data_IF_869032014721
#
_entry.id   IF_869032014721
#
_cell.length_a   1.000
_cell.length_b   1.000
_cell.length_c   1.000
_cell.angle_alpha   90.00
_cell.angle_beta   90.00
_cell.angle_gamma   90.00
#
_symmetry.space_group_name_H-M   'P 1'
#
loop_
_entity.id
_entity.type
_entity.pdbx_description
1 polymer ?
#
# COMPACT_ATOMS: atom_id res chain seq x y z
N UNK A 1 -4.74 9.43 1.17
CA UNK A 1 -4.79 8.75 -0.01
C UNK A 1 -5.58 7.52 0.04
N UNK A 2 -6.43 6.49 -0.34
CA UNK A 2 -6.88 5.22 -0.69
C UNK A 2 -6.43 4.72 -1.61
N UNK A 3 -5.71 3.18 -1.47
CA UNK A 3 -5.85 2.34 -2.33
C UNK A 3 -6.46 1.09 -2.44
N UNK A 4 -7.04 0.83 -3.59
CA UNK A 4 -7.77 -0.72 -3.94
C UNK A 4 -7.21 -2.04 -4.52
N UNK A 5 -6.97 -2.94 -4.17
CA UNK A 5 -6.47 -4.38 -4.44
C UNK A 5 -6.51 -4.13 -6.82
N UNK A 6 -7.68 -3.93 -6.81
CA UNK A 6 -7.57 -3.32 -8.27
C UNK A 6 -6.51 -2.34 -9.08
N UNK A 7 -5.79 -1.98 -8.06
CA UNK A 7 -4.94 -0.70 -8.96
C UNK A 7 -5.32 0.52 -8.73
N UNK A 8 -6.53 1.01 -8.14
CA UNK A 8 -6.99 2.22 -7.95
C UNK A 8 -6.57 3.26 -6.71
N UNK A 9 -6.24 4.49 -6.97
CA UNK A 9 -5.80 5.38 -5.74
C UNK A 9 -7.03 6.49 -5.73
N UNK A 10 -7.79 7.21 -4.53
CA UNK A 10 -8.68 8.10 -4.76
C UNK A 10 -7.93 8.90 -3.74
N UNK A 11 -7.69 10.27 -3.93
CA UNK A 11 -7.10 11.36 -3.10
C UNK A 11 -8.19 12.53 -2.72
N UNK A 12 -8.12 12.56 -1.48
CA UNK A 12 -9.10 13.66 -0.87
C UNK A 12 -8.88 14.44 0.34
N UNK A 13 -9.36 15.65 0.42
CA UNK A 13 -8.25 16.47 1.72
C UNK A 13 -9.56 15.55 2.91
N UNK A 14 -8.77 15.37 3.89
CA UNK A 14 -9.17 14.99 5.03
C UNK A 14 -10.44 15.53 6.14
N UNK A 15 -10.83 16.71 5.25
CA UNK A 15 -12.10 17.88 6.42
C UNK A 15 -13.26 16.95 5.24
N UNK A 16 -13.06 15.92 4.23
CA UNK A 16 -14.56 15.53 3.65
C UNK A 16 -14.98 14.30 4.62
N UNK A 17 -13.96 13.91 5.56
CA UNK A 17 -14.08 13.08 6.29
C UNK A 17 -14.90 13.48 7.98
N UNK A 18 -15.66 14.03 7.82
CA UNK A 18 -16.29 15.07 9.34
C UNK A 18 -15.78 14.13 10.43
N UNK A 19 -15.76 14.47 11.59
CA UNK A 19 -15.68 14.03 12.78
C UNK A 19 -16.78 13.06 13.01
N UNK A 20 -16.73 11.64 13.80
CA UNK A 20 -18.33 11.17 14.23
C UNK A 20 -17.98 10.65 15.44
N UNK A 21 -18.94 10.10 15.98
CA UNK A 21 -19.14 9.08 17.01
C UNK A 21 -18.79 8.01 16.88
N UNK A 22 -18.16 6.86 18.20
CA UNK A 22 -18.02 5.45 18.00
C UNK A 22 -19.05 4.92 17.13
N UNK A 23 -20.66 4.79 17.46
CA UNK A 23 -21.72 4.45 16.79
C UNK A 23 -22.33 4.69 15.85
N UNK A 24 -20.86 5.17 14.59
CA UNK A 24 -21.65 5.40 13.60
C UNK A 24 -21.22 4.93 12.67
N UNK A 25 -22.18 4.61 11.40
CA UNK A 25 -21.68 3.41 10.32
C UNK A 25 -20.37 4.14 9.52
N UNK A 26 -20.15 5.28 9.65
CA UNK A 26 -18.88 6.09 9.33
C UNK A 26 -19.46 6.64 7.53
N UNK A 27 -18.24 7.18 6.97
CA UNK A 27 -18.80 7.56 5.31
C UNK A 27 -17.80 6.45 4.30
N UNK A 28 -18.56 6.80 3.20
CA UNK A 28 -17.94 6.50 1.80
C UNK A 28 -16.41 6.56 1.15
N UNK A 29 -15.22 5.95 1.87
CA UNK A 29 -13.99 6.79 1.17
C UNK A 29 -13.66 6.68 -0.27
N UNK A 30 -14.11 5.59 -0.68
CA UNK A 30 -13.64 4.81 -2.51
C UNK A 30 -15.26 4.24 -2.75
N UNK A 31 -15.20 4.28 -3.92
CA UNK A 31 -16.19 3.13 -4.69
C UNK A 31 -15.52 2.30 -5.16
N UNK A 32 -15.43 0.93 -4.76
CA UNK A 32 -15.19 -0.39 -5.27
C UNK A 32 -15.83 -0.70 -6.31
N UNK A 33 -15.12 -1.54 -7.35
CA UNK A 33 -16.50 -2.36 -8.32
C UNK A 33 -15.93 -3.96 -8.00
N UNK A 34 -16.82 -4.82 -8.31
CA UNK A 34 -16.87 -6.74 -8.33
C UNK A 34 -16.04 -6.91 -7.00
N UNK A 35 -15.18 -7.57 -7.12
CA UNK A 35 -14.34 -8.48 -5.63
C UNK A 35 -13.24 -7.03 -5.46
N UNK A 36 -13.01 -6.20 -5.55
CA UNK A 36 -12.04 -5.47 -5.35
C UNK A 36 -12.65 -4.82 -4.12
N UNK A 37 -11.21 -5.01 -3.08
CA UNK A 37 -11.05 -4.56 -1.44
C UNK A 37 -10.24 -3.13 -1.14
N UNK A 38 -10.28 -2.77 -0.14
CA UNK A 38 -9.08 -1.61 0.25
C UNK A 38 -8.32 -2.41 0.40
N UNK A 39 -7.51 -2.46 -0.41
CA UNK A 39 -6.14 -2.41 0.20
C UNK A 39 -4.90 -1.22 1.24
N UNK A 40 -5.11 -0.33 1.45
CA UNK A 40 -4.85 0.86 2.64
C UNK A 40 -5.20 1.88 2.52
N UNK A 41 -4.94 2.82 3.21
CA UNK A 41 -5.11 4.09 3.62
C UNK A 41 -3.82 4.75 3.94
N UNK A 42 -3.00 5.90 3.74
CA UNK A 42 -1.99 6.70 4.22
C UNK A 42 -2.26 8.13 3.99
N UNK A 43 -2.03 9.04 4.92
CA UNK A 43 -2.33 10.22 5.22
C UNK A 43 -1.02 11.01 4.39
N UNK A 44 -0.76 11.69 3.67
CA UNK A 44 0.10 12.56 2.86
C UNK A 44 -0.41 14.22 2.87
N UNK A 45 0.74 15.29 2.78
CA UNK A 45 0.98 15.88 3.01
C UNK A 45 0.90 16.81 1.18
N UNK A 46 1.10 16.19 0.05
CA UNK A 46 0.94 16.29 -0.97
C UNK A 46 2.25 15.67 -1.68
N UNK A 47 3.84 15.75 -0.41
CA UNK A 47 4.74 15.57 -1.03
C UNK A 47 4.97 13.86 -0.98
N UNK A 48 6.49 13.55 -1.51
CA UNK A 48 6.37 12.48 -1.53
C UNK A 48 6.10 11.35 -2.61
N UNK A 49 6.12 10.35 -2.92
CA UNK A 49 5.57 9.05 -3.77
C UNK A 49 5.01 8.28 -3.09
N UNK A 50 4.00 7.34 -4.14
CA UNK A 50 2.99 6.56 -3.47
C UNK A 50 3.47 5.55 -4.10
N UNK A 51 4.36 4.31 -3.59
CA UNK A 51 5.39 3.10 -3.51
C UNK A 51 3.54 2.36 -3.43
N UNK A 52 3.92 1.47 -4.91
CA UNK A 52 2.62 0.18 -4.67
C UNK A 52 3.56 -1.19 -4.95
N UNK A 53 2.76 -2.49 -4.79
CA UNK A 53 3.48 -3.46 -5.18
C UNK A 53 2.48 -4.68 -5.21
N UNK A 54 2.70 -5.44 -6.32
CA UNK A 54 1.70 -6.45 -6.47
C UNK A 54 2.11 -7.76 -5.92
N UNK A 55 0.86 -8.79 -6.01
CA UNK A 55 1.50 -9.89 -4.96
C UNK A 55 2.45 -11.28 -6.01
N UNK A 56 2.85 -10.61 -7.17
CA UNK A 56 3.74 -11.35 -7.60
C UNK A 56 5.22 -10.00 -7.72
N UNK A 57 5.37 -9.53 -6.59
CA UNK A 57 6.52 -8.70 -6.78
C UNK A 57 6.67 -7.36 -7.33
N UNK A 58 5.53 -7.09 -8.50
CA UNK A 58 5.95 -5.82 -9.72
C UNK A 58 5.89 -4.50 -8.25
N UNK A 59 6.34 -3.46 -8.28
CA UNK A 59 6.30 -2.45 -8.19
C UNK A 59 6.52 -1.08 -8.47
N UNK A 60 6.60 0.16 -8.28
CA UNK A 60 7.02 1.19 -8.57
C UNK A 60 6.59 2.16 -7.28
N UNK A 61 7.17 3.37 -7.54
CA UNK A 61 6.72 4.69 -6.71
C UNK A 61 6.27 5.36 -7.80
N UNK A 62 5.36 6.41 -7.85
CA UNK A 62 4.51 7.57 -8.16
C UNK A 62 4.44 8.60 -8.24
N UNK A 63 4.84 9.69 -8.24
CA UNK A 63 4.49 10.67 -6.81
C UNK A 63 3.39 11.44 -6.37
N UNK A 64 3.12 11.51 -5.70
CA UNK A 64 1.95 11.79 -5.24
C UNK A 64 1.00 13.08 -6.01
N UNK A 65 1.92 14.33 -6.54
CA UNK A 65 1.41 15.46 -7.33
C UNK A 65 1.08 14.57 -8.02
N UNK A 66 0.65 13.62 -8.84
CA UNK A 66 0.53 12.59 -9.92
C UNK A 66 -1.34 12.33 -9.79
N UNK A 67 -1.87 12.16 -8.63
CA UNK A 67 -3.01 12.13 -8.22
C UNK A 67 -3.69 13.80 -7.97
N UNK A 68 -4.81 13.40 -8.67
CA UNK A 68 -5.63 14.35 -8.92
C UNK A 68 -6.59 14.59 -7.16
N UNK A 69 -6.54 15.68 -6.67
CA UNK A 69 -7.40 15.53 -5.40
C UNK A 69 -8.90 15.73 -6.10
N UNK A 70 -9.90 14.27 -5.60
CA UNK A 70 -11.03 14.50 -5.21
C UNK A 70 -12.19 14.51 -4.55
N UNK A 71 -13.67 14.77 -4.69
CA UNK A 71 -14.22 14.34 -3.78
C UNK A 71 -14.28 12.87 -3.64
N UNK A 72 -14.52 12.45 -2.50
CA UNK A 72 -14.58 11.45 -1.15
C UNK A 72 -15.63 10.60 -1.72
N UNK A 73 -15.34 8.66 -2.10
CA UNK A 73 -16.39 8.46 -2.45
C UNK A 73 -16.73 7.62 -3.80
N UNK A 74 -15.49 8.45 -4.64
CA UNK A 74 -15.63 8.79 -5.77
C UNK A 74 -15.12 7.16 -6.20
N UNK A 75 -14.61 6.70 -7.87
CA UNK A 75 -13.97 5.89 -8.10
C UNK A 75 -12.56 5.59 -8.15
N UNK A 76 -12.03 6.70 -7.90
CA UNK A 76 -10.52 7.25 -7.70
C UNK A 76 -9.90 7.08 -9.62
N UNK A 77 -8.34 7.34 -9.56
CA UNK A 77 -7.71 6.88 -10.63
C UNK A 77 -7.03 5.75 -10.56
N UNK A 78 -6.43 5.38 -11.80
CA UNK A 78 -5.43 4.49 -11.31
C UNK A 78 -4.12 4.83 -11.34
N UNK A 79 -4.03 3.62 -10.51
CA UNK A 79 -2.10 4.26 -9.74
C UNK A 79 -1.55 2.95 -10.34
N UNK A 80 -1.68 1.80 -11.00
CA UNK A 80 -1.24 0.78 -11.65
C UNK A 80 -1.84 0.54 -12.59
N UNK A 81 -0.60 -0.49 -13.73
CA UNK A 81 -1.99 -0.94 -14.99
C UNK A 81 -1.90 -2.25 -14.25
N UNK A 82 -3.03 -3.00 -13.87
CA UNK A 82 -2.90 -4.36 -14.05
C UNK A 82 -3.11 -5.28 -14.85
N UNK A 83 -2.42 -6.42 -14.50
CA UNK A 83 -2.36 -7.71 -15.80
C UNK A 83 -2.33 -8.87 -14.83
N UNK A 84 -3.26 -9.81 -15.22
CA UNK A 84 -3.46 -11.54 -14.67
C UNK A 84 -2.10 -11.89 -14.12
N UNK A 85 -0.97 -11.95 -15.11
CA UNK A 85 0.15 -12.56 -14.75
C UNK A 85 0.75 -11.79 -13.42
N UNK A 86 0.26 -10.78 -12.46
CA UNK A 86 1.00 -10.07 -11.87
C UNK A 86 0.53 -10.26 -10.04
N UNK A 87 -0.74 -10.40 -10.52
CA UNK A 87 -2.02 -10.39 -9.49
C UNK A 87 -2.56 -9.38 -8.98
N UNK A 88 -3.10 -9.23 -7.75
CA UNK A 88 -3.54 -8.04 -7.11
C UNK A 88 -2.70 -7.11 -6.79
N UNK A 89 -3.05 -5.75 -5.94
CA UNK A 89 -1.91 -5.20 -5.24
C UNK A 89 -1.93 -5.67 -3.80
N UNK A 90 -0.96 -6.13 -3.42
CA UNK A 90 -0.61 -6.66 -1.97
C UNK A 90 0.16 -5.57 -1.17
N UNK A 91 0.41 -4.36 -1.38
CA UNK A 91 1.00 -3.13 -0.39
C UNK A 91 1.17 -2.06 -1.07
N UNK A 92 1.19 -1.13 -0.15
CA UNK A 92 0.84 0.43 -0.52
C UNK A 92 2.19 1.30 0.81
N UNK A 93 2.41 2.25 0.48
CA UNK A 93 3.11 3.00 1.53
C UNK A 93 3.64 4.65 0.58
N UNK A 94 3.18 5.48 1.21
CA UNK A 94 3.68 7.01 1.00
C UNK A 94 5.21 6.80 1.52
N UNK A 95 6.00 6.95 0.78
CA UNK A 95 7.61 6.90 1.19
C UNK A 95 8.28 7.74 0.43
N UNK A 96 9.22 9.28 1.07
CA UNK A 96 10.41 9.53 0.57
C UNK A 96 11.53 9.36 0.39
N UNK A 97 12.46 9.65 -0.62
CA UNK A 97 13.27 8.32 -1.17
C UNK A 97 14.58 8.03 -0.16
N UNK A 98 14.40 8.59 0.85
CA UNK A 98 15.56 8.47 2.19
C UNK A 98 14.62 6.96 3.24
N UNK A 99 13.50 6.97 2.91
CA UNK A 99 12.96 5.63 3.61
C UNK A 99 13.57 4.28 3.28
N UNK A 100 13.44 3.06 4.51
CA UNK A 100 13.24 1.91 3.56
C UNK A 100 12.46 1.48 3.72
N UNK A 101 12.05 0.23 3.16
CA UNK A 101 10.63 -0.44 2.90
C UNK A 101 11.56 -2.07 3.16
N UNK A 102 10.67 -2.76 3.96
CA UNK A 102 10.77 -3.69 4.34
C UNK A 102 9.43 -4.85 3.67
N UNK A 103 9.83 -5.95 2.76
CA UNK A 103 8.40 -6.77 1.97
C UNK A 103 8.11 -7.94 2.96
N UNK A 104 7.49 -8.18 2.61
CA UNK A 104 7.36 -9.38 3.37
C UNK A 104 6.67 -10.82 2.25
N UNK A 105 7.11 -11.70 2.48
CA UNK A 105 6.04 -13.00 1.06
C UNK A 105 5.24 -13.80 2.34
N UNK A 106 4.27 -14.66 1.90
CA UNK A 106 3.82 -15.67 2.81
C UNK A 106 4.54 -16.92 2.76
N UNK A 107 5.39 -17.17 2.45
CA UNK A 107 6.56 -18.40 2.60
C UNK A 107 7.33 -17.68 4.35
N UNK A 108 7.61 -16.35 4.14
CA UNK A 108 8.62 -16.12 5.40
C UNK A 108 9.55 -15.51 4.51
N UNK A 109 9.27 -14.53 3.10
CA UNK A 109 11.13 -14.45 2.91
C UNK A 109 10.65 -12.84 2.50
N UNK A 110 11.57 -11.79 3.49
CA UNK A 110 11.47 -10.76 3.63
C UNK A 110 13.61 -10.12 2.86
N UNK A 111 12.68 -9.14 2.35
CA UNK A 111 13.74 -8.07 1.58
C UNK A 111 13.81 -6.89 2.53
N UNK A 112 14.84 -6.03 2.82
CA UNK A 112 14.68 -4.95 2.84
C UNK A 112 15.72 -4.21 1.74
N UNK A 113 15.37 -2.61 1.32
CA UNK A 113 15.67 -1.74 0.41
C UNK A 113 15.42 -0.41 0.55
N UNK A 114 16.43 0.17 0.18
CA UNK A 114 15.93 1.78 -0.02
C UNK A 114 14.25 2.21 -0.52
N UNK A 115 13.68 3.13 -0.54
CA UNK A 115 12.81 3.38 -1.37
C UNK A 115 13.25 4.22 -2.49
N UNK A 116 14.29 4.47 -2.13
CA UNK A 116 14.91 5.60 -3.47
C UNK A 116 15.53 4.51 -4.31
N UNK A 117 15.38 3.35 -4.38
CA UNK A 117 16.09 2.23 -5.27
C UNK A 117 15.14 2.03 -6.10
N UNK A 118 14.06 2.06 -6.16
CA UNK A 118 12.71 1.53 -6.80
C UNK A 118 12.46 2.88 -7.71
N UNK A 119 12.06 2.39 -8.79
CA UNK A 119 11.65 3.19 -10.12
C UNK A 119 10.65 4.06 -9.89
N UNK A 120 10.63 5.04 -9.74
CA UNK A 120 9.72 6.40 -10.40
C UNK A 120 9.36 6.67 -11.34
N UNK A 121 7.33 5.90 -11.22
CA UNK A 121 6.91 5.78 -12.78
C UNK A 121 5.91 5.93 -12.93
N UNK A 122 5.40 6.72 -13.98
CA UNK A 122 3.81 7.10 -13.72
C UNK A 122 2.84 6.73 -13.71
N UNK A 123 1.50 7.20 -13.23
CA UNK A 123 0.08 6.13 -12.90
C UNK A 123 0.25 4.62 -13.93
N UNK A 124 0.13 5.03 -15.09
CA UNK A 124 -0.33 4.16 -16.00
C UNK A 124 0.75 3.16 -16.52
N UNK A 125 1.50 2.61 -15.57
CA UNK A 125 2.52 2.22 -16.19
C UNK A 125 2.32 0.90 -14.93
N UNK A 126 2.68 -0.58 -15.78
CA UNK A 126 3.14 -1.76 -15.48
C UNK A 126 3.35 -2.05 -13.77
N UNK A 127 4.84 -1.23 -13.53
CA UNK A 127 5.65 -1.46 -12.52
C UNK A 127 6.82 -2.70 -13.15
N UNK A 128 8.34 -2.21 -12.57
CA UNK A 128 8.76 -3.22 -12.45
C UNK A 128 9.24 -4.38 -11.22
N UNK A 129 9.94 -5.55 -11.33
CA UNK A 129 10.18 -6.42 -10.57
C UNK A 129 11.28 -6.10 -9.47
N UNK A 130 10.69 -5.75 -8.31
CA UNK A 130 11.16 -5.09 -7.17
C UNK A 130 11.41 -6.18 -5.72
N UNK A 131 10.43 -7.17 -5.76
CA UNK A 131 11.25 -8.41 -5.23
C UNK A 131 10.68 -9.83 -6.45
N UNK A 132 11.74 -10.88 -6.16
CA UNK A 132 11.87 -12.26 -6.90
C UNK A 132 10.70 -12.89 -6.14
N UNK A 133 9.39 -13.17 -6.72
CA UNK A 133 8.14 -14.29 -5.91
C UNK A 133 8.41 -15.66 -6.48
N UNK A 134 8.24 -16.59 -5.89
CA UNK A 134 7.91 -18.04 -6.09
C UNK A 134 6.81 -18.27 -7.13
N UNK A 135 6.60 -18.78 -7.82
CA UNK A 135 5.13 -19.07 -8.18
C UNK A 135 4.07 -19.40 -7.40
N UNK A 136 4.50 -20.25 -6.22
CA UNK A 136 3.85 -20.69 -5.31
C UNK A 136 3.65 -19.62 -4.12
N UNK A 137 4.47 -18.60 -3.99
CA UNK A 137 4.32 -17.42 -2.98
C UNK A 137 3.71 -16.03 -3.54
N UNK A 138 3.72 -15.36 -2.68
CA UNK A 138 3.14 -14.13 -2.96
C UNK A 138 3.49 -12.86 -1.79
N UNK A 139 3.61 -11.51 -1.94
CA UNK A 139 4.06 -10.41 -1.11
C UNK A 139 2.17 -10.71 -0.66
N UNK A 140 2.47 -10.19 0.92
CA UNK A 140 1.29 -10.27 1.64
C UNK A 140 1.92 -9.26 2.78
N UNK A 141 2.77 -8.48 3.37
CA UNK A 141 2.99 -7.36 3.88
C UNK A 141 3.86 -6.45 3.49
N UNK A 142 3.84 -4.73 3.24
CA UNK A 142 4.57 -3.84 3.42
C UNK A 142 4.73 -2.84 4.71
N UNK A 143 5.94 -3.12 5.19
CA UNK A 143 6.10 -1.75 6.24
C UNK A 143 7.01 -0.53 5.80
N UNK A 144 7.22 0.41 6.14
CA UNK A 144 7.97 1.49 6.05
C UNK A 144 8.52 2.07 7.18
N UNK A 145 10.00 1.44 6.87
CA UNK A 145 10.75 1.96 7.68
C UNK A 145 11.52 3.45 7.79
N UNK A 146 11.50 4.36 9.27
CA UNK A 146 12.28 5.73 8.95
C UNK A 146 13.80 5.25 9.19
N UNK A 147 14.89 5.84 8.42
CA UNK A 147 15.82 5.51 9.17
C UNK A 147 16.58 6.49 9.93
N UNK A 148 16.41 6.36 11.01
CA UNK A 148 17.43 6.88 12.45
C UNK A 148 18.47 6.90 12.21
N UNK A 149 18.99 8.16 11.70
CA UNK A 149 20.52 8.09 11.61
C UNK A 149 20.94 7.83 13.06
N UNK A 150 21.75 6.73 13.38
CA UNK A 150 22.67 6.90 14.87
C UNK A 150 22.31 5.16 15.72
N UNK A 151 21.66 4.45 15.34
CA UNK A 151 21.74 2.94 15.74
C UNK A 151 21.82 2.04 14.28
N UNK A 152 23.16 1.31 14.52
CA UNK A 152 23.31 0.40 13.70
C UNK A 152 22.83 -1.36 14.70
N UNK A 153 21.29 -1.44 14.30
CA UNK A 153 20.85 -2.15 15.57
C UNK A 153 20.24 -3.11 14.48
N UNK A 154 20.62 -4.79 14.43
CA UNK A 154 20.69 -6.42 13.26
C UNK A 154 19.29 -6.67 14.09
N UNK A 155 18.88 -6.28 15.37
CA UNK A 155 17.91 -6.90 15.65
C UNK A 155 16.01 -6.35 15.87
N UNK A 156 16.23 -5.38 15.27
CA UNK A 156 15.21 -4.64 15.16
C UNK A 156 14.18 -5.03 14.07
N UNK A 157 14.82 -5.25 12.57
CA UNK A 157 14.11 -6.25 11.69
C UNK A 157 13.34 -7.25 11.94
N UNK A 158 13.75 -7.73 12.58
CA UNK A 158 13.40 -9.53 13.16
C UNK A 158 12.17 -9.41 13.74
N UNK A 159 12.28 -8.22 14.56
CA UNK A 159 11.10 -8.20 15.69
C UNK A 159 10.26 -7.46 15.35
N UNK A 160 10.32 -6.44 14.44
CA UNK A 160 8.85 -5.78 13.40
C UNK A 160 8.64 -7.03 12.56
N UNK A 161 9.67 -7.61 12.05
CA UNK A 161 8.87 -8.80 10.73
C UNK A 161 7.56 -9.59 12.18
N UNK A 162 8.03 -10.35 13.21
CA UNK A 162 7.64 -10.76 13.37
C UNK A 162 6.14 -10.12 14.50
N UNK A 163 6.21 -8.80 14.89
CA UNK A 163 5.25 -8.47 15.22
C UNK A 163 4.10 -8.42 14.43
N UNK A 164 4.49 -7.71 12.97
CA UNK A 164 3.45 -7.63 11.81
C UNK A 164 2.96 -9.03 11.69
N UNK A 165 3.73 -9.61 11.54
CA UNK A 165 3.18 -11.70 11.52
C UNK A 165 2.54 -11.70 12.86
N UNK A 166 2.49 -11.84 13.96
CA UNK A 166 1.87 -12.16 15.88
C UNK A 166 0.63 -11.10 15.56
N UNK A 167 0.48 -9.77 14.99
CA UNK A 167 -0.68 -8.39 15.16
C UNK A 167 -1.50 -9.28 14.04
N UNK A 168 -1.83 -10.34 13.24
CA UNK A 168 -2.89 -10.53 12.74
C UNK A 168 -3.43 -9.80 11.65
N UNK A 169 -2.32 -8.52 10.87
CA UNK A 169 -2.87 -7.50 10.06
C UNK A 169 -3.72 -8.45 9.15
N UNK A 170 -3.69 -9.59 9.07
CA UNK A 170 -4.17 -10.67 7.93
C UNK A 170 -5.84 -11.12 8.24
N UNK A 171 -6.30 -10.76 9.22
CA UNK A 171 -7.90 -10.60 9.28
C UNK A 171 -8.67 -9.13 9.78
N UNK A 172 -8.48 -8.81 7.32
CA UNK A 172 -9.52 -7.81 7.13
C UNK A 172 -10.59 -8.59 6.90
N UNK A 173 -10.91 -9.59 7.08
CA UNK A 173 -12.26 -10.06 7.19
C UNK A 173 -13.39 -10.27 7.67
N UNK A 174 -13.62 -8.99 8.22
CA UNK A 174 -14.47 -8.31 9.11
C UNK A 174 -15.57 -6.77 8.95
N UNK A 175 -15.79 -6.93 7.00
CA UNK A 175 -17.19 -6.37 7.00
C UNK A 175 -17.89 -7.01 5.88
N UNK A 176 -18.35 -7.78 6.33
CA UNK A 176 -19.28 -8.19 6.02
C UNK A 176 -20.97 -7.83 6.79
N UNK A 177 -21.13 -6.91 6.16
CA UNK A 177 -22.25 -6.12 6.66
C UNK A 177 -23.30 -6.52 5.06
N UNK A 178 -24.14 -7.46 5.24
CA UNK A 178 -25.71 -8.19 4.28
C UNK A 178 -26.76 -6.54 4.83
N UNK A 179 -27.50 -6.77 3.85
CA UNK A 179 -28.58 -6.04 3.53
C UNK A 179 -28.56 -4.96 3.70
#
# INVERSE_FOLDING_TARGET
>A
ILVSTDGKAIMFDESEARPMGRATSGVRGITMKGDARLLGMEITNGSGDLFVITEKGYGKRTPVSEYPEHKRGGQGVFTITMTDKKGELAGMKVVAPQHELMIVSEEGIVIRMKSGDISRLGRSTQGVRVMNVADSDRVVAVARMEVNQGQEDSDDANQVALDLLAAGIFDFNLCHYGD
#
